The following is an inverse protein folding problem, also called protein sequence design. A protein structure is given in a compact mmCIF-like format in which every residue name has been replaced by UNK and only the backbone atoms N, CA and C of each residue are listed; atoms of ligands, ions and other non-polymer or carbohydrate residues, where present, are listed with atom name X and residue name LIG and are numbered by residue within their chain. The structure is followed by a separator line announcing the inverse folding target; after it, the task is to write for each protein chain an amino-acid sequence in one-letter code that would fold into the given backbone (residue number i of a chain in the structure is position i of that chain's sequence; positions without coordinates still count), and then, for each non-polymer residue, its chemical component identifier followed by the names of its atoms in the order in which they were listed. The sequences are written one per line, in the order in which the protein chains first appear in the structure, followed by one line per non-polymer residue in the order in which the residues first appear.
data_IF_205357746707
#
_entry.id   IF_205357746707
#
_cell.length_a   1.000
_cell.length_b   1.000
_cell.length_c   1.000
_cell.angle_alpha   90.00
_cell.angle_beta   90.00
_cell.angle_gamma   90.00
#
_symmetry.space_group_name_H-M   'P 1'
#
loop_
_entity.id
_entity.type
_entity.pdbx_description
1 polymer ?
#
# COMPACT_ATOMS: atom_id res chain seq x y z
N UNK A 1 6.18 -23.30 -0.36
CA UNK A 1 4.97 -23.00 -0.14
C UNK A 1 5.00 -21.95 -0.90
N UNK A 2 3.99 -21.23 -1.78
CA UNK A 2 4.23 -20.03 -2.39
C UNK A 2 3.00 -18.91 -2.08
N UNK A 3 4.03 -17.62 -1.98
CA UNK A 3 3.83 -16.68 -1.24
C UNK A 3 1.87 -15.99 -0.88
N UNK A 4 1.28 -16.70 -1.76
CA UNK A 4 -0.01 -16.42 -2.18
C UNK A 4 -0.82 -17.85 -0.89
N UNK A 5 -0.55 -18.61 -0.56
CA UNK A 5 -1.13 -19.33 0.77
C UNK A 5 -0.48 -18.46 2.33
N UNK A 6 0.78 -18.23 2.35
CA UNK A 6 1.04 -17.79 3.63
C UNK A 6 0.07 -16.10 3.36
N UNK A 7 -0.50 -15.64 2.52
CA UNK A 7 -1.05 -14.29 2.24
C UNK A 7 -2.89 -14.98 2.59
N UNK A 8 -3.34 -15.89 1.93
CA UNK A 8 -4.36 -16.34 2.07
C UNK A 8 -4.61 -16.78 3.73
N UNK A 9 -3.64 -17.11 4.03
CA UNK A 9 -3.83 -17.75 5.35
C UNK A 9 -3.88 -16.38 6.36
N UNK A 10 -3.07 -15.09 6.32
CA UNK A 10 -3.18 -14.42 6.76
C UNK A 10 -4.54 -13.76 6.68
N UNK A 11 -4.89 -13.59 5.53
CA UNK A 11 -6.20 -12.35 5.24
C UNK A 11 -7.34 -13.54 5.58
N UNK A 12 -7.76 -14.77 5.95
CA UNK A 12 -8.94 -15.77 6.56
C UNK A 12 -8.49 -14.96 7.81
N UNK A 13 -7.51 -15.50 8.86
CA UNK A 13 -7.16 -15.05 10.02
C UNK A 13 -7.66 -13.80 10.20
N UNK A 14 -7.72 -12.79 9.54
CA UNK A 14 -7.83 -11.21 9.74
C UNK A 14 -9.22 -11.25 9.20
N UNK A 15 -9.88 -12.33 9.25
CA UNK A 15 -11.90 -12.10 8.79
C UNK A 15 -12.59 -11.27 10.03
N UNK A 16 -12.10 -12.01 10.40
CA UNK A 16 -13.18 -10.98 11.56
C UNK A 16 -12.96 -9.67 11.90
N UNK A 17 -11.82 -8.97 11.61
CA UNK A 17 -11.33 -7.55 11.18
C UNK A 17 -11.76 -6.70 10.26
N UNK A 18 -12.09 -7.98 9.09
CA UNK A 18 -12.03 -7.14 7.45
C UNK A 18 -12.79 -6.05 7.01
N UNK A 19 -13.65 -5.64 7.95
CA UNK A 19 -14.34 -4.13 7.90
C UNK A 19 -13.38 -3.05 8.00
N UNK A 20 -13.01 -3.70 8.54
CA UNK A 20 -12.39 -2.16 9.38
C UNK A 20 -10.46 -2.13 9.25
N UNK A 21 -9.98 -3.42 8.52
CA UNK A 21 -8.58 -2.95 8.01
C UNK A 21 -8.74 -3.10 6.13
N UNK A 22 -7.30 -3.15 5.74
CA UNK A 22 -7.19 -2.78 4.36
C UNK A 22 -5.40 -3.25 4.09
N UNK A 23 -5.51 -4.26 3.22
CA UNK A 23 -4.79 -4.58 2.46
C UNK A 23 -3.58 -3.75 1.86
N UNK A 24 -2.53 -2.92 1.98
CA UNK A 24 -1.73 -2.12 1.30
C UNK A 24 -0.26 -2.80 0.53
N UNK A 25 0.35 -1.25 0.12
CA UNK A 25 1.63 -2.13 0.11
C UNK A 25 1.94 -2.90 -1.42
N UNK A 26 2.93 -3.53 -1.68
CA UNK A 26 2.92 -4.62 -2.64
C UNK A 26 1.48 -5.32 -3.22
N UNK A 27 1.30 -5.84 -2.04
CA UNK A 27 0.13 -6.86 -1.84
C UNK A 27 -0.84 -6.19 -2.53
N UNK A 28 -0.94 -4.89 -2.24
CA UNK A 28 -2.42 -4.13 -2.88
C UNK A 28 -2.84 -4.37 -4.58
N UNK A 29 -1.49 -4.20 -4.75
CA UNK A 29 -1.11 -3.82 -6.49
C UNK A 29 -1.12 -5.59 -7.13
N UNK A 30 -0.91 -6.51 -6.43
CA UNK A 30 -0.90 -7.55 -6.79
C UNK A 30 -2.26 -8.18 -6.46
N UNK A 31 -3.20 -8.00 -5.90
CA UNK A 31 -4.57 -8.19 -5.75
C UNK A 31 -5.16 -7.54 -6.71
N UNK A 32 -4.53 -5.76 -7.43
CA UNK A 32 -5.40 -6.24 -7.91
C UNK A 32 -5.56 -5.98 -9.57
N UNK A 33 -5.09 -8.03 -10.01
CA UNK A 33 -5.08 -8.65 -10.56
C UNK A 33 -6.99 -9.34 -10.47
N UNK A 34 -7.19 -9.60 -8.81
CA UNK A 34 -8.39 -10.08 -8.94
C UNK A 34 -9.83 -9.08 -9.26
N UNK A 35 -9.16 -7.69 -9.96
CA UNK A 35 -10.47 -6.63 -9.85
C UNK A 35 -11.26 -7.14 -11.56
N UNK A 36 -12.11 -7.17 -11.13
CA UNK A 36 -12.90 -7.03 -12.81
C UNK A 36 -12.40 -5.87 -14.19
N UNK A 37 -12.34 -4.76 -13.74
CA UNK A 37 -12.05 -3.93 -14.24
C UNK A 37 -10.23 -3.80 -14.70
N UNK A 38 -9.74 -4.18 -14.03
CA UNK A 38 -8.27 -4.07 -14.37
C UNK A 38 -8.15 -5.45 -15.30
N UNK A 39 -7.35 -4.76 -16.82
CA UNK A 39 -6.72 -5.68 -17.40
C UNK A 39 -5.51 -6.28 -17.31
N UNK A 40 -5.56 -7.88 -17.62
CA UNK A 40 -4.48 -8.98 -17.63
C UNK A 40 -3.54 -8.20 -18.12
N UNK A 41 -2.10 -7.56 -17.22
CA UNK A 41 -1.09 -7.48 -18.06
C UNK A 41 -0.24 -8.45 -18.58
N UNK A 42 0.42 -8.58 -19.50
CA UNK A 42 1.41 -9.99 -19.95
C UNK A 42 2.67 -9.73 -19.07
N UNK A 43 2.86 -9.32 -17.80
CA UNK A 43 3.86 -9.24 -16.94
C UNK A 43 3.66 -9.66 -15.70
N UNK A 44 4.58 -9.72 -14.90
CA UNK A 44 4.51 -10.73 -13.73
C UNK A 44 4.59 -8.88 -12.73
N UNK A 45 3.59 -8.89 -12.24
CA UNK A 45 4.04 -7.68 -10.71
C UNK A 45 5.44 -7.87 -10.33
N UNK A 46 6.08 -6.99 -9.22
CA UNK A 46 7.05 -6.72 -8.83
C UNK A 46 6.85 -7.96 -7.30
N UNK A 47 7.82 -8.35 -7.23
CA UNK A 47 7.64 -9.25 -5.95
C UNK A 47 7.60 -8.32 -4.83
N UNK A 48 6.67 -8.94 -3.94
CA UNK A 48 6.90 -8.54 -2.39
C UNK A 48 6.63 -10.01 -1.35
N UNK A 49 7.41 -9.34 -0.49
CA UNK A 49 7.49 -10.43 0.47
C UNK A 49 6.77 -10.46 1.89
N UNK A 50 6.34 -8.89 1.79
CA UNK A 50 5.86 -8.23 2.95
C UNK A 50 4.33 -7.94 2.93
N UNK A 51 3.13 -8.02 3.07
CA UNK A 51 1.89 -7.73 3.57
C UNK A 51 1.44 -6.92 4.78
N UNK A 52 1.33 -6.16 3.74
CA UNK A 52 1.18 -4.58 5.47
C UNK A 52 0.05 -4.28 5.19
N UNK A 53 -0.87 -4.37 6.65
CA UNK A 53 -2.29 -4.27 7.12
C UNK A 53 -2.70 -2.69 7.21
N UNK A 54 -3.41 -2.29 6.83
CA UNK A 54 -3.67 -0.52 7.33
C UNK A 54 -4.77 -0.98 7.88
N UNK A 55 -5.06 0.61 9.15
CA UNK A 55 -6.29 0.44 9.84
C UNK A 55 -6.57 1.77 10.07
N UNK A 56 -7.77 2.35 9.97
CA UNK A 56 -7.75 4.09 10.39
C UNK A 56 -7.42 4.53 11.84
N UNK A 57 -7.20 5.96 12.08
CA UNK A 57 -6.54 6.10 13.30
C UNK A 57 -7.96 5.96 14.37
N UNK A 58 -7.71 5.70 15.21
CA UNK A 58 -8.43 5.16 16.16
C UNK A 58 -9.74 4.01 16.13
N UNK A 59 -9.13 3.56 14.97
CA UNK A 59 -10.09 2.40 14.81
C UNK A 59 -10.02 1.43 15.96
N UNK A 60 -11.36 0.78 16.15
CA UNK A 60 -11.81 -0.07 17.26
C UNK A 60 -11.91 -1.23 16.55
N UNK A 61 -10.59 -2.26 16.95
CA UNK A 61 -10.14 -3.67 16.80
C UNK A 61 -10.67 -4.46 17.88
N UNK A 62 -11.78 -4.94 18.13
CA UNK A 62 -12.47 -5.72 19.38
C UNK A 62 -11.58 -7.30 18.89
N UNK A 63 -11.22 -7.71 20.45
CA UNK A 63 -10.54 -9.03 20.32
C UNK A 63 -9.07 -8.92 20.55
N UNK A 64 -8.62 -9.94 19.77
CA UNK A 64 -6.71 -9.90 19.79
C UNK A 64 -6.18 -10.49 18.59
N UNK A 65 -5.99 -9.61 17.74
CA UNK A 65 -5.36 -10.06 16.05
C UNK A 65 -3.81 -10.93 16.15
N UNK A 66 -3.33 -10.63 17.50
CA UNK A 66 -1.67 -11.23 17.97
C UNK A 66 -2.11 -12.49 18.34
N UNK A 67 -3.33 -12.92 18.93
CA UNK A 67 -3.45 -14.21 19.43
C UNK A 67 -4.15 -14.88 18.02
N UNK A 68 -5.17 -14.53 17.37
CA UNK A 68 -5.58 -15.07 16.30
C UNK A 68 -4.48 -15.27 15.29
N UNK A 69 -3.54 -14.50 14.95
CA UNK A 69 -2.48 -15.02 14.19
C UNK A 69 -1.25 -16.11 14.67
N UNK A 70 -0.75 -15.87 15.93
CA UNK A 70 -0.53 -16.99 16.62
C UNK A 70 -0.81 -18.11 16.63
N UNK A 71 -2.33 -18.43 16.50
CA UNK A 71 -2.78 -19.55 16.49
C UNK A 71 -3.02 -19.93 15.09
N UNK A 72 -3.18 -19.04 14.16
CA UNK A 72 -2.74 -19.70 12.81
C UNK A 72 -1.78 -19.86 12.52
N UNK A 73 -0.45 -19.99 13.00
CA UNK A 73 0.71 -20.15 12.94
C UNK A 73 1.91 -19.13 12.26
N UNK A 74 1.64 -18.06 13.15
CA UNK A 74 2.56 -16.65 12.66
C UNK A 74 3.41 -16.78 13.95
N UNK A 75 4.19 -16.28 13.84
CA UNK A 75 5.53 -15.76 14.80
C UNK A 75 5.69 -14.54 15.01
N UNK A 76 5.64 -13.94 16.17
CA UNK A 76 5.98 -12.57 16.57
C UNK A 76 7.29 -12.17 16.30
N UNK A 77 8.19 -11.17 15.44
CA UNK A 77 9.27 -10.86 15.85
C UNK A 77 9.55 -8.83 15.60
N UNK A 78 10.05 -8.47 16.22
CA UNK A 78 10.28 -7.52 16.55
C UNK A 78 11.13 -6.69 15.07
N UNK A 79 10.67 -5.84 14.26
CA UNK A 79 11.06 -5.54 13.58
C UNK A 79 11.74 -4.03 14.26
N UNK A 80 13.29 -4.28 14.04
CA UNK A 80 14.39 -3.15 15.09
C UNK A 80 14.90 -1.80 14.08
N UNK A 81 14.52 -2.00 12.70
CA UNK A 81 14.66 -0.76 12.05
C UNK A 81 13.60 0.73 12.84
N UNK A 82 14.44 1.64 12.85
CA UNK A 82 14.01 2.75 13.00
C UNK A 82 14.15 3.84 14.74
N UNK A 83 14.88 2.60 15.56
CA UNK A 83 14.75 2.81 17.50
C UNK A 83 13.51 3.02 17.93
N UNK A 84 12.59 2.11 17.20
CA UNK A 84 10.94 2.93 18.12
C UNK A 84 11.18 2.06 19.18
N UNK A 85 9.62 3.04 20.14
CA UNK A 85 9.87 2.46 21.41
C UNK A 85 8.13 2.09 21.55
N UNK A 86 7.29 0.97 21.45
CA UNK A 86 8.00 -0.22 21.57
C UNK A 86 8.41 0.00 19.98
N UNK A 87 8.90 -1.45 19.63
CA UNK A 87 9.75 -1.45 18.34
C UNK A 87 8.28 -2.17 16.98
N UNK A 88 8.26 -1.48 16.49
CA UNK A 88 7.25 -2.07 15.11
C UNK A 88 7.34 -3.39 15.01
N UNK A 89 6.47 -4.28 14.88
CA UNK A 89 5.98 -5.85 15.30
C UNK A 89 6.14 -6.63 13.78
N UNK A 90 6.45 -7.70 13.00
CA UNK A 90 6.17 -8.34 12.02
C UNK A 90 5.54 -9.68 12.70
N UNK A 91 4.86 -10.35 11.85
CA UNK A 91 4.71 -12.14 11.83
C UNK A 91 5.10 -12.55 10.67
N UNK A 92 5.72 -13.58 11.29
CA UNK A 92 6.29 -14.50 10.12
C UNK A 92 5.78 -15.26 10.02
N UNK A 93 5.92 -16.00 8.77
CA UNK A 93 5.30 -17.72 8.57
C UNK A 93 6.27 -18.38 7.44
N UNK A 94 6.56 -19.21 7.78
CA UNK A 94 7.32 -20.22 7.21
C UNK A 94 8.77 -20.33 7.88
N UNK A 95 9.16 -19.69 8.70
CA UNK A 95 10.55 -20.15 9.40
C UNK A 95 11.65 -19.75 8.44
N UNK A 96 11.93 -19.24 7.39
CA UNK A 96 13.00 -18.87 7.13
C UNK A 96 13.14 -17.27 7.34
N UNK A 97 14.05 -17.01 7.10
CA UNK A 97 14.42 -14.96 7.32
C UNK A 97 13.91 -14.39 6.19
N UNK A 98 13.65 -15.12 4.82
CA UNK A 98 13.24 -14.39 3.71
C UNK A 98 11.79 -15.09 3.39
N UNK A 99 10.86 -15.37 4.18
CA UNK A 99 9.66 -16.02 4.44
C UNK A 99 8.95 -14.57 4.38
N UNK A 100 7.46 -15.24 4.19
CA UNK A 100 6.38 -14.43 4.25
C UNK A 100 6.51 -13.30 5.11
N UNK A 101 5.88 -12.38 5.66
CA UNK A 101 5.71 -11.69 7.41
C UNK A 101 4.77 -10.52 6.60
N UNK A 102 3.66 -10.21 7.71
CA UNK A 102 2.95 -9.11 7.90
C UNK A 102 3.44 -8.13 8.56
N UNK A 103 2.90 -7.18 8.69
CA UNK A 103 3.07 -5.90 9.76
C UNK A 103 1.48 -5.11 9.20
N UNK A 104 1.75 -3.88 10.56
CA UNK A 104 0.68 -3.79 11.34
C UNK A 104 0.38 -2.13 10.84
N UNK A 105 0.21 -1.00 10.49
CA UNK A 105 -0.15 0.34 10.21
C UNK A 105 -1.31 1.03 10.30
N UNK A 106 -0.67 2.39 10.63
CA UNK A 106 -2.29 3.19 10.93
C UNK A 106 -1.65 4.64 10.70
N UNK A 107 -2.22 5.37 9.79
CA UNK A 107 -1.75 6.96 9.92
C UNK A 107 -1.21 7.65 11.05
N UNK A 108 -0.11 8.13 10.65
CA UNK A 108 0.74 9.15 11.79
C UNK A 108 -0.07 10.84 11.66
N UNK A 109 -1.20 10.90 12.26
CA UNK A 109 -1.62 12.26 12.16
C UNK A 109 -0.75 13.21 12.90
N UNK A 110 -0.97 14.52 12.54
CA UNK A 110 -0.01 16.09 13.43
C UNK A 110 0.93 16.23 13.43
N UNK A 111 1.80 16.35 14.73
CA UNK A 111 3.49 16.31 14.07
C UNK A 111 4.24 15.41 14.79
N UNK A 112 3.61 14.05 14.51
CA UNK A 112 4.35 12.53 14.94
C UNK A 112 4.86 12.89 16.24
N UNK A 113 4.69 13.94 17.18
CA UNK A 113 5.35 13.97 18.64
C UNK A 113 3.86 13.74 19.52
N UNK A 114 4.60 12.75 20.53
CA UNK A 114 3.36 13.23 21.69
C UNK A 114 4.63 12.80 22.95
N UNK A 115 3.45 13.57 23.87
CA UNK A 115 3.89 13.46 25.42
C UNK A 115 3.93 12.62 26.62
N UNK A 116 5.44 12.42 26.60
CA UNK A 116 5.34 11.02 27.60
C UNK A 116 4.82 11.45 29.00
N UNK A 117 4.68 10.81 29.73
CA UNK A 117 4.34 10.59 31.31
C UNK A 117 4.54 11.74 32.01
N UNK A 118 5.78 12.01 31.78
CA UNK A 118 6.79 13.03 32.63
C UNK A 118 6.55 14.57 31.46
N UNK A 119 5.52 14.32 30.84
CA UNK A 119 5.73 15.90 29.88
C UNK A 119 6.74 15.79 28.82
N UNK A 120 7.41 14.63 28.65
CA UNK A 120 8.88 15.22 27.63
C UNK A 120 7.98 14.76 26.24
N UNK A 121 8.59 15.65 25.51
CA UNK A 121 8.00 14.68 23.61
C UNK A 121 8.98 13.63 23.32
N UNK A 122 8.49 12.91 22.36
CA UNK A 122 8.74 11.62 22.01
C UNK A 122 8.02 11.20 20.41
N UNK A 123 9.09 10.43 19.70
CA UNK A 123 8.01 10.07 18.70
C UNK A 123 6.73 9.37 18.88
N UNK A 124 5.82 9.77 18.28
CA UNK A 124 4.42 8.69 17.76
C UNK A 124 4.92 8.28 17.00
N UNK A 125 5.64 7.04 16.80
CA UNK A 125 6.18 6.18 15.87
C UNK A 125 5.34 4.89 15.94
N UNK A 126 4.64 4.36 17.06
CA UNK A 126 4.09 3.23 17.30
C UNK A 126 2.91 3.21 17.96
N UNK A 127 1.57 2.37 17.62
CA UNK A 127 0.54 2.40 18.19
C UNK A 127 0.19 0.52 18.51
N UNK A 128 0.05 0.07 19.81
CA UNK A 128 -0.65 -0.78 20.86
C UNK A 128 -2.03 -1.45 20.44
N UNK A 129 -2.98 -1.88 19.46
CA UNK A 129 -4.61 -1.98 18.75
C UNK A 129 -4.06 -3.82 19.12
N UNK A 130 -5.28 -4.25 19.23
CA UNK A 130 -6.13 -5.24 19.67
C UNK A 130 -4.66 -6.68 19.65
N UNK A 131 -3.59 -6.33 20.40
CA UNK A 131 -2.67 -6.92 20.41
C UNK A 131 -1.42 -6.87 19.78
N UNK A 132 -1.53 -6.30 18.60
CA UNK A 132 -0.79 -5.82 17.28
C UNK A 132 -0.12 -4.16 17.75
N UNK A 133 1.01 -4.33 17.16
CA UNK A 133 1.92 -3.12 17.17
C UNK A 133 1.84 -2.55 15.61
N UNK A 134 1.08 -1.69 15.57
CA UNK A 134 1.19 -0.75 14.32
C UNK A 134 1.98 0.29 14.11
N UNK A 135 2.89 0.66 13.18
CA UNK A 135 3.45 1.68 13.01
C UNK A 135 3.04 2.84 11.91
N UNK A 136 3.23 3.65 12.48
CA UNK A 136 2.33 5.11 12.48
C UNK A 136 3.22 5.77 11.19
N UNK A 137 2.46 5.95 9.81
CA UNK A 137 2.99 6.20 8.56
C UNK A 137 2.28 7.80 8.10
N UNK A 138 3.05 8.43 7.59
CA UNK A 138 2.26 9.61 6.62
C UNK A 138 1.63 9.36 5.50
N UNK A 139 0.48 10.07 5.39
CA UNK A 139 -0.36 9.88 4.49
C UNK A 139 -0.91 8.87 4.05
N UNK A 140 -0.88 7.43 5.23
CA UNK A 140 -1.31 6.01 4.76
C UNK A 140 -3.41 6.20 4.84
N UNK A 141 -3.70 7.60 5.63
CA UNK A 141 -5.07 8.11 5.24
C UNK A 141 -5.73 7.87 3.74
N UNK A 142 -4.87 8.26 2.86
CA UNK A 142 -5.35 8.25 1.98
C UNK A 142 -5.63 7.12 0.74
N UNK A 143 -4.78 5.45 1.41
CA UNK A 143 -5.22 4.73 1.02
C UNK A 143 -6.19 4.12 1.66
N UNK A 144 -6.86 4.77 2.67
CA UNK A 144 -8.24 4.04 3.54
C UNK A 144 -9.41 5.04 2.80
N UNK A 145 -8.86 5.63 1.56
CA UNK A 145 -10.33 6.07 1.25
C UNK A 145 -11.09 5.12 0.36
N UNK A 146 -12.33 4.84 0.22
CA UNK A 146 -13.27 4.06 -0.21
C UNK A 146 -12.79 2.72 -0.83
N UNK A 147 -11.85 2.23 -0.05
CA UNK A 147 -11.14 1.03 -0.52
C UNK A 147 -11.93 0.04 -1.66
N UNK A 148 -11.23 -0.62 -2.61
CA UNK A 148 -12.12 -1.38 -3.29
C UNK A 148 -11.66 -2.90 -3.13
N UNK A 149 -12.64 -3.61 -3.11
CA UNK A 149 -13.00 -4.66 -2.75
C UNK A 149 -12.88 -5.79 -4.09
N UNK A 150 -11.89 -6.83 -3.26
CA UNK A 150 -11.45 -8.53 -4.23
C UNK A 150 -11.73 -9.20 -3.63
N UNK A 151 -11.44 -11.15 -4.45
CA UNK A 151 -11.88 -11.56 -4.00
C UNK A 151 -10.82 -12.56 -4.43
N UNK A 152 -9.85 -13.14 -3.52
CA UNK A 152 -8.94 -14.77 -4.62
C UNK A 152 -9.59 -15.61 -4.47
N UNK A 153 -9.63 -16.54 -6.14
CA UNK A 153 -10.54 -17.52 -6.86
C UNK A 153 -9.72 -18.75 -5.47
N UNK A 154 -10.65 -19.94 -5.31
CA UNK A 154 -10.62 -21.01 -4.68
C UNK A 154 -9.24 -21.73 -5.23
N UNK A 155 -9.06 -21.18 -6.47
CA UNK A 155 -8.28 -22.24 -7.67
C UNK A 155 -6.50 -21.54 -7.06
N UNK A 156 -6.76 -20.04 -6.44
CA UNK A 156 -5.32 -19.23 -6.36
C UNK A 156 -5.20 -19.53 -4.75
N UNK A 157 -6.09 -19.08 -3.75
CA UNK A 157 -6.11 -19.63 -2.60
C UNK A 157 -4.80 -20.60 -2.20
N UNK A 158 -4.81 -21.48 -2.81
CA UNK A 158 -3.59 -22.25 -1.85
C UNK A 158 -4.28 -23.33 -0.75
N UNK A 159 -5.61 -22.65 -0.48
CA UNK A 159 -6.12 -23.15 1.09
C UNK A 159 -7.53 -24.07 0.48
N UNK A 160 -8.01 -23.97 -0.68
CA UNK A 160 -8.99 -24.92 -0.82
C UNK A 160 -10.44 -24.36 -0.87
N UNK A 161 -10.49 -22.82 -0.66
CA UNK A 161 -11.66 -21.80 -0.51
C UNK A 161 -11.11 -20.58 -1.15
N UNK A 162 -11.76 -20.50 -2.06
CA UNK A 162 -12.00 -18.22 -2.49
C UNK A 162 -11.53 -17.48 -0.64
N UNK A 163 -11.20 -16.61 -0.70
CA UNK A 163 -10.88 -15.53 0.41
C UNK A 163 -11.35 -14.29 -0.30
N UNK A 164 -12.84 -14.15 0.35
CA UNK A 164 -13.65 -13.14 -0.34
C UNK A 164 -13.29 -11.58 0.55
N UNK A 165 -13.83 -10.70 -0.04
CA UNK A 165 -14.54 -9.95 0.80
C UNK A 165 -13.07 -8.79 0.78
N UNK A 166 -12.18 -8.68 0.44
CA UNK A 166 -10.67 -8.28 0.42
C UNK A 166 -10.41 -6.89 0.12
N UNK A 167 -10.50 -6.24 1.53
CA UNK A 167 -10.13 -4.38 1.35
C UNK A 167 -8.82 -3.92 0.74
N UNK A 168 -8.40 -3.91 -0.06
CA UNK A 168 -7.47 -3.06 -0.90
C UNK A 168 -8.00 -1.34 -1.40
N UNK A 169 -7.21 -0.25 -1.10
CA UNK A 169 -6.48 0.90 -1.46
C UNK A 169 -7.43 0.98 -2.98
N UNK A 170 -8.21 1.86 -3.23
CA UNK A 170 -8.52 2.49 -5.12
C UNK A 170 -7.30 2.43 -5.76
N UNK A 171 -7.22 2.29 -6.72
CA UNK A 171 -6.17 2.78 -7.78
C UNK A 171 -5.76 4.16 -7.69
N UNK A 172 -6.62 4.95 -8.08
CA UNK A 172 -6.23 6.24 -7.50
C UNK A 172 -5.26 6.18 -6.00
N UNK A 173 -5.84 6.27 -5.14
CA UNK A 173 -5.43 6.42 -3.85
C UNK A 173 -3.82 5.94 -3.86
N UNK A 174 -4.11 4.49 -3.97
CA UNK A 174 -2.61 4.00 -4.57
C UNK A 174 -1.37 5.16 -4.99
N UNK A 175 -1.62 4.86 -6.29
CA UNK A 175 -0.96 6.42 -6.95
C UNK A 175 -0.55 7.68 -6.08
N UNK A 176 -1.62 8.38 -5.32
CA UNK A 176 -1.57 9.30 -4.99
C UNK A 176 -0.77 9.60 -3.71
N UNK A 177 -0.30 7.87 -2.59
CA UNK A 177 0.26 7.97 -1.89
C UNK A 177 1.56 7.59 -2.43
N UNK A 178 2.41 6.96 -3.02
CA UNK A 178 3.05 7.32 -4.18
C UNK A 178 4.11 8.53 -4.24
N UNK A 179 3.50 9.17 -4.78
CA UNK A 179 3.40 10.76 -4.73
C UNK A 179 3.54 11.01 -3.79
N UNK A 180 3.03 11.60 -2.51
CA UNK A 180 2.92 11.98 -1.46
C UNK A 180 4.26 11.43 -0.48
N UNK A 181 4.74 10.28 -0.78
CA UNK A 181 5.94 9.44 0.03
C UNK A 181 7.38 9.74 -0.67
N UNK A 182 7.14 10.07 -2.17
CA UNK A 182 8.18 10.19 -2.88
C UNK A 182 9.53 10.62 -2.20
N UNK A 183 9.41 12.01 -1.75
CA UNK A 183 10.59 12.63 -1.07
C UNK A 183 11.17 12.20 0.30
N UNK A 184 10.09 10.83 1.01
CA UNK A 184 11.11 10.51 2.21
C UNK A 184 11.61 8.53 1.66
N UNK A 185 11.44 8.65 -0.20
CA UNK A 185 12.09 7.82 -0.25
C UNK A 185 13.83 7.48 -0.52
N UNK A 186 14.56 7.22 0.60
CA UNK A 186 16.25 7.40 0.71
C UNK A 186 16.47 6.34 -0.17
N UNK A 187 16.02 5.31 -1.06
CA UNK A 187 16.75 4.68 -1.70
C UNK A 187 16.06 5.24 -3.46
N UNK A 188 16.98 5.47 -4.12
CA UNK A 188 16.73 5.72 -5.70
C UNK A 188 15.85 4.60 -6.08
N UNK A 189 16.01 3.67 -5.70
CA UNK A 189 15.47 2.12 -6.23
C UNK A 189 14.03 2.16 -5.60
N UNK A 190 13.97 2.45 -4.54
CA UNK A 190 12.34 2.06 -4.03
C UNK A 190 11.52 2.84 -4.79
N UNK A 191 12.28 4.36 -5.37
CA UNK A 191 11.68 5.21 -5.99
C UNK A 191 11.30 4.96 -7.31
N UNK A 192 11.92 4.54 -7.84
CA UNK A 192 11.72 3.57 -9.24
C UNK A 192 11.11 2.63 -9.44
N UNK A 193 10.67 2.22 -7.93
CA UNK A 193 9.68 1.06 -7.63
C UNK A 193 8.42 1.41 -7.59
N UNK A 194 8.40 2.65 -7.35
CA UNK A 194 7.06 3.44 -6.76
C UNK A 194 6.45 4.16 -7.99
N UNK A 195 7.74 4.29 -9.32
CA UNK A 195 7.14 4.86 -10.87
C UNK A 195 5.98 3.84 -11.46
N UNK A 196 7.40 2.48 -10.95
CA UNK A 196 6.84 1.53 -11.76
C UNK A 196 5.50 0.89 -11.45
N UNK A 197 5.15 0.91 -9.76
CA UNK A 197 3.72 0.69 -9.51
C UNK A 197 2.57 1.80 -9.85
N UNK A 198 3.15 2.87 -10.41
CA UNK A 198 2.08 3.85 -10.95
C UNK A 198 1.87 3.65 -12.29
N UNK A 199 3.03 3.42 -13.28
CA UNK A 199 3.33 3.40 -14.43
C UNK A 199 2.00 1.92 -14.71
N UNK A 200 2.11 0.71 -14.12
CA UNK A 200 1.58 -0.39 -13.97
C UNK A 200 0.22 -0.13 -13.54
N UNK A 201 -0.38 0.92 -12.51
CA UNK A 201 -1.53 0.85 -12.26
C UNK A 201 -2.10 1.58 -13.42
N UNK A 202 -1.75 2.64 -13.86
CA UNK A 202 -2.57 3.61 -15.17
C UNK A 202 -2.22 2.45 -16.33
N UNK A 203 -1.50 1.94 -16.51
CA UNK A 203 -2.18 0.77 -17.84
C UNK A 203 -3.18 -0.53 -17.45
N UNK A 204 -2.91 -1.16 -16.52
CA UNK A 204 -3.84 -2.48 -15.89
C UNK A 204 -5.73 -1.61 -16.04
N UNK A 205 -5.46 0.06 -15.27
CA UNK A 205 -6.44 0.50 -15.15
C UNK A 205 -7.02 1.00 -15.91
N UNK A 206 -6.34 1.35 -17.62
CA UNK A 206 -6.69 2.39 -18.77
C UNK A 206 -8.36 2.68 -18.87
N UNK A 207 -8.78 1.58 -18.99
CA UNK A 207 -10.20 1.20 -19.59
C UNK A 207 -11.57 1.99 -18.32
N UNK A 208 -10.76 2.14 -16.91
CA UNK A 208 -11.80 2.69 -15.70
C UNK A 208 -10.94 4.40 -15.99
N UNK A 209 -9.94 4.77 -16.14
CA UNK A 209 -9.94 6.16 -16.02
C UNK A 209 -11.00 7.42 -15.73
N UNK A 210 -11.28 6.99 -17.01
CA UNK A 210 -12.82 8.26 -17.18
C UNK A 210 -14.13 7.96 -16.25
N UNK A 211 -14.33 6.26 -16.29
CA UNK A 211 -15.54 5.91 -15.71
C UNK A 211 -15.34 6.23 -14.12
N UNK A 212 -14.11 5.41 -13.59
CA UNK A 212 -14.01 5.14 -12.20
C UNK A 212 -12.79 6.02 -11.97
N UNK A 213 -11.72 6.24 -12.13
CA UNK A 213 -10.58 6.88 -11.52
C UNK A 213 -11.02 8.65 -11.74
N UNK A 214 -11.17 9.61 -12.66
CA UNK A 214 -11.40 10.87 -12.05
C UNK A 214 -12.40 11.10 -11.38
N UNK A 215 -13.66 10.23 -11.14
CA UNK A 215 -14.39 10.81 -9.58
C UNK A 215 -14.14 10.11 -8.28
N UNK A 216 -13.31 9.45 -8.61
CA UNK A 216 -12.45 8.85 -6.68
C UNK A 216 -11.38 9.95 -6.78
N UNK A 217 -10.48 10.54 -7.59
CA UNK A 217 -9.75 11.61 -7.73
C UNK A 217 -10.18 12.72 -7.15
N UNK A 218 -11.34 13.27 -7.89
CA UNK A 218 -12.06 14.44 -7.65
C UNK A 218 -12.70 14.66 -6.01
N UNK A 219 -13.37 13.46 -5.92
CA UNK A 219 -13.64 13.25 -4.33
C UNK A 219 -12.47 13.42 -3.48
N UNK A 220 -11.16 12.76 -3.62
CA UNK A 220 -10.27 12.40 -2.91
C UNK A 220 -9.58 14.05 -2.58
N UNK A 221 -9.16 14.69 -3.87
CA UNK A 221 -8.41 16.11 -4.08
C UNK A 221 -8.95 16.97 -2.77
N UNK A 222 -10.35 17.11 -3.14
CA UNK A 222 -11.60 17.51 -2.41
C UNK A 222 -11.02 17.43 -0.59
N UNK A 223 -11.00 16.24 -0.22
CA UNK A 223 -9.97 15.38 1.39
C UNK A 223 -9.12 15.58 1.60
N UNK A 224 -8.14 16.06 0.80
CA UNK A 224 -6.43 16.68 1.21
C UNK A 224 -6.30 17.56 2.07
N UNK A 225 -5.15 18.29 2.18
CA UNK A 225 -5.13 19.28 2.97
C UNK A 225 -4.07 20.32 1.91
N UNK A 226 -4.62 21.54 1.60
CA UNK A 226 -4.08 22.13 0.46
C UNK A 226 -2.11 22.16 -0.05
N UNK A 227 -1.94 21.44 1.17
CA UNK A 227 0.04 21.40 0.94
C UNK A 227 -0.05 19.90 0.40
N UNK A 228 -1.08 18.72 0.85
CA UNK A 228 -0.97 17.53 0.18
C UNK A 228 -1.37 17.66 -1.55
N UNK A 229 -2.45 18.49 -1.82
CA UNK A 229 -2.41 18.66 -3.09
C UNK A 229 -1.42 19.22 -4.06
N UNK A 230 -0.81 20.36 -3.68
CA UNK A 230 0.34 20.61 -3.66
C UNK A 230 1.23 19.79 -4.32
N UNK A 231 1.34 18.68 -3.30
CA UNK A 231 2.37 17.90 -3.11
C UNK A 231 2.44 17.04 -4.19
N UNK A 232 1.07 16.29 -4.51
CA UNK A 232 0.76 15.49 -5.58
C UNK A 232 0.94 16.22 -6.50
N UNK A 233 0.25 17.43 -7.24
CA UNK A 233 0.54 18.21 -8.49
C UNK A 233 1.87 18.33 -8.76
N UNK A 234 2.75 18.64 -7.98
CA UNK A 234 4.28 18.63 -8.01
C UNK A 234 5.43 17.32 -8.07
N UNK A 235 4.71 16.44 -7.95
CA UNK A 235 5.14 15.18 -7.48
C UNK A 235 5.12 14.64 -9.43
N UNK A 236 3.75 15.10 -9.99
CA UNK A 236 3.77 14.45 -10.94
C UNK A 236 4.76 15.04 -11.89
N UNK A 237 4.83 16.07 -11.95
CA UNK A 237 6.06 17.27 -12.50
C UNK A 237 6.90 16.97 -12.72
N UNK A 238 7.73 16.86 -11.03
CA UNK A 238 8.71 16.34 -10.71
C UNK A 238 9.59 15.06 -11.75
N UNK A 239 8.26 13.63 -11.27
CA UNK A 239 8.30 12.46 -12.02
C UNK A 239 8.34 12.26 -13.75
N UNK A 240 7.26 13.47 -14.04
CA UNK A 240 6.68 13.06 -14.91
C UNK A 240 6.94 13.80 -16.19
N UNK A 241 7.49 15.00 -15.99
CA UNK A 241 7.40 15.78 -16.87
C UNK A 241 8.45 15.93 -18.06
N UNK A 242 9.53 15.54 -17.60
CA UNK A 242 10.23 15.04 -18.60
C UNK A 242 11.68 13.85 -18.34
N UNK A 243 11.93 13.41 -19.05
CA UNK A 243 13.52 12.27 -19.15
C UNK A 243 13.89 12.13 -17.66
N UNK A 244 14.14 11.51 -16.72
CA UNK A 244 15.29 11.50 -15.57
C UNK A 244 15.74 10.40 -15.41
N UNK A 245 16.45 9.96 -14.72
CA UNK A 245 17.41 8.81 -14.09
C UNK A 245 16.27 7.76 -13.14
N UNK A 246 15.31 8.11 -12.83
CA UNK A 246 14.10 7.59 -12.08
C UNK A 246 13.03 6.90 -13.15
N UNK A 247 13.01 7.84 -14.20
CA UNK A 247 11.95 7.33 -15.30
C UNK A 247 13.07 6.25 -16.40
N UNK A 248 14.40 6.34 -16.14
CA UNK A 248 15.52 5.37 -16.80
C UNK A 248 15.62 3.79 -15.91
N UNK A 249 15.90 4.27 -14.75
CA UNK A 249 15.79 3.08 -13.43
C UNK A 249 14.41 2.52 -13.63
N UNK A 250 12.94 2.83 -13.57
CA UNK A 250 11.83 2.45 -13.29
C UNK A 250 11.73 1.20 -14.93
N UNK A 251 11.93 2.06 -15.98
CA UNK A 251 12.01 1.41 -17.24
C UNK A 251 12.67 0.13 -17.09
N UNK A 252 13.92 -0.05 -16.29
CA UNK A 252 14.76 -1.05 -16.75
C UNK A 252 14.34 -2.14 -15.71
N UNK A 253 13.56 -1.48 -14.57
CA UNK A 253 13.07 -2.48 -13.31
C UNK A 253 11.64 -3.52 -14.60
N UNK A 254 11.41 -2.79 -15.40
CA UNK A 254 9.88 -3.58 -16.14
C UNK A 254 10.27 -4.20 -17.60
N UNK A 255 11.66 -3.70 -18.13
CA UNK A 255 12.04 -3.73 -19.62
C UNK A 255 11.17 -3.62 -20.30
N UNK A 256 10.65 -2.15 -20.16
CA UNK A 256 10.08 -0.89 -20.72
C UNK A 256 11.33 0.04 -21.27
N UNK A 257 10.43 0.60 -22.80
CA UNK A 257 11.34 1.72 -23.52
C UNK A 257 10.85 3.00 -21.90
N UNK A 258 11.91 3.33 -21.50
CA UNK A 258 11.89 4.91 -21.18
C UNK A 258 10.70 5.57 -21.19
N UNK A 259 11.19 5.94 -22.37
CA UNK A 259 9.91 7.64 -23.41
C UNK A 259 8.68 6.87 -23.65
N UNK A 260 8.56 5.79 -23.56
CA UNK A 260 6.97 4.71 -23.78
C UNK A 260 6.16 4.99 -22.34
N UNK A 261 7.15 4.07 -20.93
CA UNK A 261 6.63 4.48 -19.67
C UNK A 261 6.21 5.94 -19.27
N UNK A 262 7.29 6.70 -19.59
CA UNK A 262 7.20 8.32 -19.14
C UNK A 262 5.95 8.98 -19.79
N UNK A 263 5.36 8.49 -21.40
CA UNK A 263 4.59 8.82 -22.06
C UNK A 263 3.14 8.16 -21.57
N UNK A 264 2.90 7.07 -20.96
CA UNK A 264 1.70 6.11 -20.50
C UNK A 264 1.45 7.42 -19.59
N UNK A 265 2.44 7.50 -18.60
CA UNK A 265 2.16 7.97 -17.03
C UNK A 265 2.13 9.52 -17.45
N UNK A 266 2.16 10.21 -18.02
CA UNK A 266 1.84 11.89 -19.00
C UNK A 266 0.46 11.73 -19.24
N UNK A 267 0.42 10.80 -20.08
CA UNK A 267 -1.27 10.64 -20.62
C UNK A 267 -1.98 10.43 -19.51
N UNK A 268 -1.88 9.10 -18.94
CA UNK A 268 -2.56 8.91 -17.86
C UNK A 268 -2.76 9.99 -16.54
N UNK A 269 -1.87 10.96 -16.12
CA UNK A 269 -2.47 11.42 -15.01
C UNK A 269 -3.00 13.12 -16.09
N UNK A 270 -2.73 13.48 -16.89
CA UNK A 270 -3.43 14.35 -17.89
C UNK A 270 -4.71 14.01 -17.95
N UNK A 271 -5.14 12.47 -17.71
CA UNK A 271 -6.82 12.58 -18.02
C UNK A 271 -7.65 12.09 -16.71
N UNK A 272 -6.32 11.49 -15.81
CA UNK A 272 -7.00 11.65 -14.10
C UNK A 272 -6.98 13.23 -13.57
N UNK A 273 -6.30 14.31 -14.14
CA UNK A 273 -5.92 15.33 -13.07
C UNK A 273 -6.98 16.70 -14.08
N UNK A 274 -6.93 16.22 -15.39
CA UNK A 274 -7.62 17.28 -16.52
C UNK A 274 -6.71 18.23 -16.25
N UNK A 275 -5.56 18.02 -16.44
CA UNK A 275 -4.77 19.45 -16.65
C UNK A 275 -4.11 19.13 -18.25
N UNK A 276 -4.08 19.54 -19.11
CA UNK A 276 -3.66 19.80 -20.01
C UNK A 276 -2.24 21.40 -20.14
#
# INVERSE_FOLDING_TARGET
MSDLTEFSTLALTLEPWRKQIVFVGGWAFRLYHYEPRAYTADYNPIFTQDADVAYAERELLEGDIKQALVAAGFTEEPNFTGDYKPPAMRYTMGGDAKGFYAEFLTPLTNSGKKRDRQGRLKDDATELNAGVVAQKLRYLEVLLYKPWVVTIPEDDSGLGEAVEALRVPNPVSFMIQKLLIRKRRDEQNKLAQDVVYIHDTLQIFYAAIETDLVPIWKELDGTLHLNQQKSVRNGVKELFSEMNDVIRAAAEIRGNDPAQLLQLCQEGFEEIFGEA
#
